data_IF_527799722362
#
_entry.id   IF_527799722362
#
_cell.length_a   1.000
_cell.length_b   1.000
_cell.length_c   1.000
_cell.angle_alpha   90.00
_cell.angle_beta   90.00
_cell.angle_gamma   90.00
#
_symmetry.space_group_name_H-M   'P 1'
#
loop_
_entity.id
_entity.type
_entity.pdbx_description
1 polymer ?
#
# COMPACT_ATOMS: atom_id res chain seq x y z
N UNK A 1 -4.06 -9.94 -6.67
CA UNK A 1 -2.66 -9.00 -6.50
C UNK A 1 -2.83 -8.41 -5.81
N UNK A 2 -3.57 -7.04 -5.58
CA UNK A 2 -3.33 -6.27 -4.32
C UNK A 2 -3.68 -7.16 -2.76
N UNK A 3 -4.93 -7.91 -3.17
CA UNK A 3 -5.17 -8.94 -1.69
C UNK A 3 -4.11 -9.60 -1.09
N UNK A 4 -3.15 -10.05 -2.25
CA UNK A 4 -1.82 -10.86 -1.42
C UNK A 4 -0.87 -10.05 -1.50
N UNK A 5 -0.37 -8.97 -1.40
CA UNK A 5 0.33 -7.77 -1.17
C UNK A 5 -0.56 -7.27 0.19
N UNK A 6 -1.63 -7.20 0.59
CA UNK A 6 -2.05 -6.41 1.60
C UNK A 6 -1.67 -7.72 2.62
N UNK A 7 -2.26 -8.91 2.28
CA UNK A 7 -1.92 -10.27 3.19
C UNK A 7 -0.93 -10.26 3.99
N UNK A 8 0.55 -9.79 2.97
CA UNK A 8 1.75 -9.94 2.96
C UNK A 8 1.92 -8.35 4.49
N UNK A 9 1.37 -7.88 3.71
CA UNK A 9 1.74 -6.07 4.65
C UNK A 9 1.12 -5.81 5.71
N UNK A 10 -0.08 -6.21 5.68
CA UNK A 10 -1.31 -6.02 6.62
C UNK A 10 -2.20 -7.41 7.42
N UNK A 11 -1.88 -7.88 6.90
CA UNK A 11 -2.38 -9.40 7.55
C UNK A 11 -3.81 -9.40 6.93
N UNK A 12 -3.82 -8.70 5.88
CA UNK A 12 -5.19 -8.28 4.93
C UNK A 12 -6.04 -7.18 5.56
N UNK A 13 -5.53 -6.57 6.71
CA UNK A 13 -6.42 -5.52 7.61
C UNK A 13 -6.34 -4.13 6.76
N UNK A 14 -7.56 -3.50 6.19
CA UNK A 14 -7.36 -2.31 5.26
C UNK A 14 -7.32 -1.32 6.06
N UNK A 15 -7.56 -1.46 7.32
CA UNK A 15 -8.06 -0.18 8.40
C UNK A 15 -7.08 0.08 9.50
N UNK A 16 -6.10 -1.22 9.23
CA UNK A 16 -4.62 -1.11 10.05
C UNK A 16 -4.16 0.26 10.45
N UNK A 17 -3.99 0.45 11.90
CA UNK A 17 -2.95 1.89 12.49
C UNK A 17 -2.80 0.84 13.61
N UNK A 18 -1.10 0.41 14.12
CA UNK A 18 -0.76 -0.19 14.88
C UNK A 18 0.28 0.98 15.22
N UNK A 19 0.26 2.34 14.74
CA UNK A 19 1.46 3.42 15.37
C UNK A 19 2.79 2.96 14.57
N UNK A 20 3.07 2.42 13.65
CA UNK A 20 4.17 2.33 13.11
C UNK A 20 4.44 3.27 11.90
N UNK A 21 3.39 4.29 12.26
CA UNK A 21 4.24 5.38 11.12
C UNK A 21 3.47 4.93 9.69
N UNK A 22 3.13 3.94 9.17
CA UNK A 22 2.41 3.28 7.67
C UNK A 22 0.75 2.69 8.25
N UNK A 23 0.27 2.78 7.21
CA UNK A 23 -1.47 2.73 7.54
C UNK A 23 -2.42 2.37 6.48
N UNK A 24 -3.32 1.35 6.71
CA UNK A 24 -3.76 0.11 5.84
C UNK A 24 -3.32 -0.67 5.27
N UNK A 25 -4.14 -0.84 4.24
CA UNK A 25 -3.69 -2.77 3.80
C UNK A 25 -2.47 -2.86 2.79
N UNK A 26 -2.27 -1.72 2.30
CA UNK A 26 -1.24 -2.13 1.45
C UNK A 26 0.27 -1.07 2.12
N UNK A 27 0.22 -0.75 3.83
CA UNK A 27 1.48 -0.19 4.79
C UNK A 27 1.62 1.09 4.17
N UNK A 28 0.75 2.03 3.84
CA UNK A 28 1.70 3.14 2.78
C UNK A 28 2.39 4.02 4.16
N UNK A 29 3.23 5.15 3.74
CA UNK A 29 3.75 5.95 4.27
C UNK A 29 2.74 7.21 4.26
N UNK A 30 2.64 7.91 5.06
CA UNK A 30 1.67 9.35 5.06
C UNK A 30 2.00 10.10 3.76
N UNK A 31 3.28 10.54 3.99
CA UNK A 31 3.91 11.50 2.82
C UNK A 31 3.80 11.01 1.67
N UNK A 32 3.73 9.78 1.28
CA UNK A 32 3.83 9.03 0.53
C UNK A 32 2.06 8.84 -0.61
N UNK A 33 1.57 8.53 0.46
CA UNK A 33 0.04 8.87 0.56
C UNK A 33 -0.56 10.18 -0.16
N UNK A 34 -0.12 11.05 0.77
CA UNK A 34 -0.44 12.62 0.00
C UNK A 34 0.23 13.19 -0.59
N UNK A 35 1.65 12.77 -1.12
CA UNK A 35 2.22 13.19 -2.57
C UNK A 35 1.46 12.07 -3.54
N UNK A 36 0.71 11.50 -3.74
CA UNK A 36 0.01 10.71 -4.67
C UNK A 36 -1.55 11.60 -4.39
N UNK A 37 -2.04 12.20 -3.89
CA UNK A 37 -3.68 13.24 -3.85
C UNK A 37 -4.22 12.49 -2.90
N UNK A 38 -4.11 11.55 -1.78
CA UNK A 38 -4.57 11.03 -0.93
C UNK A 38 -4.61 11.92 -0.14
N UNK A 39 -6.14 12.02 0.70
CA UNK A 39 -6.86 12.49 1.65
C UNK A 39 -6.79 11.89 2.81
N UNK A 40 -6.47 12.48 4.16
CA UNK A 40 -6.08 12.09 5.08
C UNK A 40 -5.48 10.66 5.20
N UNK A 41 -5.52 9.92 5.82
CA UNK A 41 -4.65 8.58 6.20
C UNK A 41 -5.15 7.82 5.63
N UNK A 42 -4.17 6.84 4.85
CA UNK A 42 -4.93 5.38 3.72
C UNK A 42 -5.51 4.45 4.69
N UNK A 43 -5.64 4.40 6.02
CA UNK A 43 -6.45 3.63 6.95
C UNK A 43 -7.77 4.18 7.19
N UNK A 44 -8.10 5.22 6.67
CA UNK A 44 -9.21 6.04 6.45
C UNK A 44 -10.07 6.11 5.50
N UNK A 45 -9.53 5.48 4.39
CA UNK A 45 -10.32 5.12 3.11
C UNK A 45 -10.35 4.12 2.79
N UNK A 46 -11.13 3.68 1.76
CA UNK A 46 -11.73 2.65 1.32
C UNK A 46 -10.52 1.24 0.73
N UNK A 47 -10.82 0.31 0.75
CA UNK A 47 -9.75 -0.60 0.17
C UNK A 47 -9.51 -0.20 -1.64
N UNK A 48 -10.50 0.45 -1.94
CA UNK A 48 -10.51 0.89 -3.28
C UNK A 48 -9.26 2.14 -3.91
N UNK A 49 -10.04 2.64 -3.27
CA UNK A 49 -9.38 3.91 -3.01
C UNK A 49 -7.50 3.66 -2.68
N UNK A 50 -6.88 3.14 -1.50
CA UNK A 50 -5.97 2.47 -0.96
C UNK A 50 -5.30 2.05 -2.43
N UNK A 51 -6.15 1.09 -3.31
CA UNK A 51 -5.61 0.30 -4.47
C UNK A 51 -5.39 1.13 -5.34
N UNK A 52 -6.60 2.08 -5.31
CA UNK A 52 -6.22 3.26 -6.67
C UNK A 52 -4.86 3.95 -6.43
N UNK A 53 -4.45 4.58 -5.60
CA UNK A 53 -3.68 5.20 -5.55
C UNK A 53 -2.15 4.27 -5.84
N UNK A 54 -2.25 2.82 -4.92
CA UNK A 54 -1.22 2.00 -4.78
C UNK A 54 -0.72 1.69 -6.37
N UNK A 55 -2.02 1.46 -7.31
CA UNK A 55 -1.77 1.40 -8.66
C UNK A 55 -0.74 2.54 -9.38
N UNK A 56 -1.04 3.83 -8.82
CA UNK A 56 -0.39 5.10 -9.61
C UNK A 56 1.36 4.71 -9.01
N UNK A 57 1.44 4.85 -7.99
CA UNK A 57 2.52 4.46 -7.15
C UNK A 57 3.33 3.22 -7.84
N UNK A 58 2.84 2.36 -7.84
CA UNK A 58 3.39 0.50 -8.82
C UNK A 58 4.15 1.78 -10.09
N UNK A 59 2.54 2.17 -11.12
CA UNK A 59 3.11 2.89 -12.36
C UNK A 59 4.27 3.55 -12.24
N UNK A 60 4.73 4.61 -11.32
CA UNK A 60 5.59 5.34 -11.60
C UNK A 60 6.62 5.05 -10.65
N UNK A 61 6.76 3.86 -10.01
CA UNK A 61 7.78 3.15 -9.79
C UNK A 61 8.57 1.82 -10.90
N UNK A 62 7.67 1.95 -12.02
CA UNK A 62 8.09 0.91 -12.56
C UNK A 62 7.75 -0.53 -12.63
N UNK A 63 7.33 -1.09 -10.99
CA UNK A 63 6.98 -2.00 -10.49
C UNK A 63 6.34 -2.12 -9.07
N UNK A 64 6.39 -3.20 -8.55
CA UNK A 64 6.10 -3.56 -6.84
C UNK A 64 7.50 -3.09 -5.56
N UNK A 65 8.23 -2.15 -6.55
CA UNK A 65 9.06 -1.72 -5.76
C UNK A 65 9.27 -0.89 -4.18
N UNK A 66 8.17 -0.48 -4.31
CA UNK A 66 7.63 0.24 -2.40
C UNK A 66 7.39 -0.48 -1.75
N UNK A 67 6.86 -1.95 -1.79
CA UNK A 67 6.97 -3.29 -1.37
C UNK A 67 7.91 -4.03 -1.19
N UNK A 68 9.19 -4.05 -1.50
CA UNK A 68 10.35 -4.43 -1.61
C UNK A 68 10.42 -6.10 -1.00
N UNK A 69 10.01 -6.31 0.27
CA UNK A 69 9.89 -7.62 1.13
C UNK A 69 8.68 -8.75 0.28
N UNK A 70 7.53 -8.43 0.53
CA UNK A 70 6.23 -8.52 0.46
C UNK A 70 6.38 -9.15 -1.72
N UNK A 71 6.95 -7.79 -1.91
CA UNK A 71 6.72 -8.12 -3.60
C UNK A 71 7.77 -9.17 -3.88
N UNK A 72 8.94 -9.38 -3.38
CA UNK A 72 10.17 -11.06 -3.48
C UNK A 72 9.17 -11.79 -3.16
N UNK A 73 8.66 -12.09 -1.84
CA UNK A 73 8.00 -13.22 -1.47
C UNK A 73 6.49 -13.64 -2.84
N UNK A 74 6.20 -12.66 -3.20
CA UNK A 74 5.39 -12.87 -4.25
C UNK A 74 5.48 -13.06 -5.68
N UNK A 75 7.11 -12.74 -5.78
CA UNK A 75 7.40 -12.90 -7.32
C UNK A 75 7.10 -11.76 -8.09
N UNK A 76 6.93 -10.31 -7.87
CA UNK A 76 6.60 -9.87 -8.60
C UNK A 76 7.70 -8.64 -9.24
N UNK A 77 7.56 -8.11 -10.08
CA UNK A 77 8.56 -7.28 -10.73
C UNK A 77 8.18 -6.10 -9.68
N UNK A 78 10.01 -5.88 -9.59
CA UNK A 78 10.13 -4.37 -8.55
C UNK A 78 10.71 -3.82 -9.72
#
# INVERSE_FOLDING_TARGET
>A
MWDSLAQCESGGDWSIDTGNGYYGGLQFAASTWSGLGGSGLPNENSKEEQIRLATVLRDQSGGYGAWPSCAAQLGLPT
#
